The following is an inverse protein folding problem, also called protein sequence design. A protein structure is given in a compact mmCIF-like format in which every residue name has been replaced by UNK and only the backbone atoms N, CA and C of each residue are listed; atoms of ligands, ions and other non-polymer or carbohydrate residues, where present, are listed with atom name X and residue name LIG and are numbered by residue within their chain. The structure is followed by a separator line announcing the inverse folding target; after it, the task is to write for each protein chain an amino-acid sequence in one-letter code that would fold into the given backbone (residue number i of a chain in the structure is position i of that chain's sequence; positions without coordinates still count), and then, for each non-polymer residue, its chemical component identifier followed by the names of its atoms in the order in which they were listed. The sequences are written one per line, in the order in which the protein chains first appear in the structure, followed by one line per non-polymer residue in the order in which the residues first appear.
data_IF_070811773501
#
_entry.id   IF_070811773501
#
_cell.length_a   1.000
_cell.length_b   1.000
_cell.length_c   1.000
_cell.angle_alpha   90.00
_cell.angle_beta   90.00
_cell.angle_gamma   90.00
#
_symmetry.space_group_name_H-M   'P 1'
#
loop_
_entity.id
_entity.type
_entity.pdbx_description
1 polymer ?
#
# COMPACT_ATOMS: atom_id res chain seq x y z
N UNK A 1 -47.33 11.33 1.76
CA UNK A 1 -46.76 12.73 2.29
C UNK A 1 -47.61 13.31 3.60
N UNK A 2 -48.30 12.05 4.18
CA UNK A 2 -48.94 12.29 5.54
C UNK A 2 -48.38 11.42 6.38
N UNK A 3 -47.80 11.94 7.53
CA UNK A 3 -48.09 11.19 9.17
C UNK A 3 -46.50 11.94 9.65
N UNK A 4 -46.60 12.99 9.91
CA UNK A 4 -45.94 13.86 11.02
C UNK A 4 -45.95 13.45 12.50
N UNK A 5 -47.33 13.39 12.57
CA UNK A 5 -48.03 12.53 13.80
C UNK A 5 -47.99 11.29 14.49
N UNK A 6 -48.03 10.70 13.72
CA UNK A 6 -48.13 8.80 13.85
C UNK A 6 -46.68 8.00 13.08
N UNK A 7 -46.42 7.15 13.49
CA UNK A 7 -45.44 6.08 12.90
C UNK A 7 -46.33 5.28 11.28
N UNK A 8 -45.08 5.39 10.59
CA UNK A 8 -45.45 4.62 9.18
C UNK A 8 -46.18 3.19 9.68
N UNK A 9 -46.95 3.08 8.73
CA UNK A 9 -47.67 1.27 8.64
C UNK A 9 -46.37 0.47 8.38
N UNK A 10 -46.29 -0.55 9.37
CA UNK A 10 -45.04 -1.53 8.76
C UNK A 10 -45.82 -2.86 8.67
N UNK A 11 -45.43 -3.68 7.60
CA UNK A 11 -45.82 -5.19 7.42
C UNK A 11 -44.82 -6.33 7.92
N UNK A 12 -44.59 -7.42 8.08
CA UNK A 12 -43.99 -8.30 8.14
C UNK A 12 -44.17 -9.19 7.37
N UNK A 13 -43.07 -9.12 6.67
CA UNK A 13 -42.81 -10.43 4.92
C UNK A 13 -41.83 -11.26 5.23
N UNK A 14 -42.55 -12.43 5.28
CA UNK A 14 -41.52 -13.72 4.84
C UNK A 14 -40.91 -13.38 3.42
N UNK A 15 -39.51 -13.76 3.33
CA UNK A 15 -39.33 -14.14 2.37
C UNK A 15 -38.50 -15.60 1.67
N UNK A 16 -38.66 -16.08 0.65
CA UNK A 16 -38.20 -17.11 -0.05
C UNK A 16 -36.81 -16.60 -0.88
N UNK A 17 -35.63 -16.93 -0.42
CA UNK A 17 -34.58 -16.69 -1.56
C UNK A 17 -33.91 -18.06 -2.01
N UNK A 18 -33.59 -17.95 -3.36
CA UNK A 18 -32.68 -19.19 -3.53
C UNK A 18 -31.22 -18.46 -3.37
N UNK A 19 -30.59 -19.03 -2.73
CA UNK A 19 -29.27 -19.14 -3.05
C UNK A 19 -28.12 -18.37 -3.66
N UNK A 20 -28.52 -18.77 -4.90
CA UNK A 20 -27.89 -18.00 -6.28
C UNK A 20 -28.47 -16.44 -6.68
N UNK A 21 -29.66 -16.03 -6.24
CA UNK A 21 -30.04 -14.82 -6.18
C UNK A 21 -29.93 -14.15 -4.68
N UNK A 22 -29.83 -14.78 -4.07
CA UNK A 22 -30.11 -13.89 -2.43
C UNK A 22 -29.18 -12.60 -2.84
N UNK A 23 -27.54 -12.82 -3.06
CA UNK A 23 -26.81 -11.87 -3.08
C UNK A 23 -27.27 -10.44 -3.70
N UNK A 24 -27.97 -10.52 -4.97
CA UNK A 24 -28.59 -9.84 -5.72
C UNK A 24 -29.88 -9.17 -5.32
N UNK A 25 -30.97 -9.74 -5.10
CA UNK A 25 -32.25 -9.10 -4.36
C UNK A 25 -31.64 -8.70 -3.17
N UNK A 26 -30.45 -8.95 -1.75
CA UNK A 26 -29.83 -8.46 -0.77
C UNK A 26 -29.86 -6.90 -0.94
N UNK A 27 -28.61 -6.98 -1.63
CA UNK A 27 -28.19 -5.66 -2.36
C UNK A 27 -29.40 -4.59 -2.60
N UNK A 28 -30.38 -5.04 -3.37
CA UNK A 28 -31.05 -3.93 -4.20
C UNK A 28 -32.26 -3.49 -3.03
N UNK A 29 -31.95 -4.51 -1.94
CA UNK A 29 -33.48 -4.28 -0.77
C UNK A 29 -32.30 -3.27 0.37
N UNK A 30 -31.01 -3.67 0.34
CA UNK A 30 -30.18 -2.84 1.18
C UNK A 30 -29.90 -1.62 0.69
N UNK A 31 -30.19 -1.10 -0.91
CA UNK A 31 -29.74 0.14 -1.38
C UNK A 31 -31.25 0.95 -1.52
N UNK A 32 -32.14 0.50 -1.76
CA UNK A 32 -33.60 0.64 -1.31
C UNK A 32 -33.79 0.91 0.32
N UNK A 33 -32.99 0.61 1.06
CA UNK A 33 -33.27 1.10 2.69
C UNK A 33 -34.26 1.08 3.40
N UNK A 34 -35.45 0.46 3.20
CA UNK A 34 -36.90 0.13 3.15
C UNK A 34 -37.13 -0.69 4.14
N UNK A 35 -35.94 -1.81 4.74
CA UNK A 35 -36.34 -3.09 4.79
C UNK A 35 -35.60 -3.67 6.38
N UNK A 36 -36.37 -3.80 7.33
CA UNK A 36 -35.34 -4.60 8.80
C UNK A 36 -35.62 -5.81 8.39
N UNK A 37 -33.89 -6.30 8.53
CA UNK A 37 -34.10 -7.97 9.05
C UNK A 37 -34.46 -8.50 10.54
N UNK A 38 -35.23 -9.28 10.62
CA UNK A 38 -35.02 -9.86 12.12
C UNK A 38 -34.55 -10.97 12.02
N UNK A 39 -33.52 -11.27 13.26
CA UNK A 39 -32.74 -12.24 13.33
C UNK A 39 -33.48 -13.50 13.57
N UNK A 40 -33.39 -14.69 12.75
CA UNK A 40 -34.04 -16.30 13.13
C UNK A 40 -33.18 -16.74 13.52
N UNK A 41 -32.07 -16.27 13.34
CA UNK A 41 -30.95 -17.36 14.26
C UNK A 41 -30.35 -17.05 15.53
N UNK A 42 -31.37 -16.54 16.27
CA UNK A 42 -30.38 -15.75 17.92
C UNK A 42 -29.99 -16.67 18.46
N UNK A 43 -30.14 -18.01 18.89
CA UNK A 43 -30.16 -19.17 19.17
C UNK A 43 -28.38 -20.17 18.75
N UNK A 44 -28.01 -19.71 17.86
CA UNK A 44 -26.78 -19.65 16.65
C UNK A 44 -26.23 -18.62 16.94
N UNK A 45 -24.71 -18.84 17.74
CA UNK A 45 -23.28 -18.47 17.72
C UNK A 45 -22.96 -17.84 15.97
N UNK A 46 -22.21 -16.29 16.37
CA UNK A 46 -22.04 -15.81 15.04
C UNK A 46 -21.24 -16.64 14.26
N UNK A 47 -19.94 -17.51 14.85
CA UNK A 47 -19.29 -18.07 14.48
C UNK A 47 -19.44 -19.12 13.39
N UNK A 48 -20.82 -20.24 13.74
CA UNK A 48 -21.29 -20.73 13.15
C UNK A 48 -22.39 -20.34 11.75
N UNK A 49 -22.24 -19.32 11.58
CA UNK A 49 -23.59 -18.92 10.83
C UNK A 49 -22.47 -19.14 9.33
N UNK A 50 -23.72 -19.20 8.24
CA UNK A 50 -23.37 -20.16 6.92
C UNK A 50 -22.27 -19.14 6.47
N UNK A 51 -22.51 -17.62 6.21
CA UNK A 51 -21.43 -16.73 5.66
C UNK A 51 -20.46 -16.18 6.21
N UNK A 52 -20.26 -16.65 7.73
CA UNK A 52 -18.78 -15.84 8.62
C UNK A 52 -17.71 -16.13 7.51
N UNK A 53 -17.19 -16.71 6.68
CA UNK A 53 -16.42 -16.94 5.73
C UNK A 53 -15.86 -15.53 4.80
N UNK A 54 -17.00 -15.76 4.44
CA UNK A 54 -17.18 -14.26 3.90
C UNK A 54 -17.10 -12.71 4.06
N UNK A 55 -17.60 -12.84 5.33
CA UNK A 55 -17.53 -11.40 6.31
C UNK A 55 -15.92 -11.18 6.64
N UNK A 56 -15.24 -12.89 7.21
CA UNK A 56 -14.03 -12.49 7.25
C UNK A 56 -12.96 -12.45 6.06
N UNK A 57 -13.20 -12.28 5.20
CA UNK A 57 -12.41 -11.85 3.56
C UNK A 57 -12.76 -10.63 3.89
N UNK A 58 -14.53 -9.85 3.71
CA UNK A 58 -14.57 -8.36 3.47
C UNK A 58 -13.52 -7.88 4.80
N UNK A 59 -13.65 -8.56 5.95
CA UNK A 59 -13.04 -7.66 6.97
C UNK A 59 -11.19 -7.69 7.12
N UNK A 60 -10.39 -8.78 6.56
CA UNK A 60 -9.07 -8.69 5.85
C UNK A 60 -8.67 -7.79 4.93
N UNK A 61 -10.12 -8.07 3.52
CA UNK A 61 -10.29 -6.55 2.93
C UNK A 61 -9.91 -5.29 2.97
N UNK A 62 -10.79 -4.74 4.37
CA UNK A 62 -10.94 -3.65 5.06
C UNK A 62 -9.49 -3.45 5.54
N UNK A 63 -9.09 -4.15 6.25
CA UNK A 63 -7.43 -4.00 6.94
C UNK A 63 -6.41 -3.76 5.77
N UNK A 64 -6.80 -3.97 4.27
CA UNK A 64 -5.90 -3.93 3.45
C UNK A 64 -5.77 -2.71 2.72
N UNK A 65 -7.11 -2.23 2.63
CA UNK A 65 -7.45 -0.71 2.44
C UNK A 65 -7.23 0.30 3.05
N UNK A 66 -7.67 0.20 4.58
CA UNK A 66 -6.52 0.54 5.48
C UNK A 66 -4.95 1.06 5.26
N UNK A 67 -4.44 0.16 5.48
CA UNK A 67 -3.18 0.00 4.92
C UNK A 67 -3.28 1.19 4.22
N UNK A 68 -3.79 0.90 2.93
CA UNK A 68 -3.44 1.46 1.62
C UNK A 68 -3.77 3.10 1.74
N UNK A 69 -4.63 3.55 2.30
CA UNK A 69 -4.75 4.60 2.74
C UNK A 69 -4.24 5.52 3.77
N UNK A 70 -3.44 4.30 4.56
CA UNK A 70 -2.46 5.37 5.57
C UNK A 70 -1.03 5.44 4.07
N UNK A 71 -1.03 4.54 3.51
CA UNK A 71 0.57 5.04 2.52
C UNK A 71 0.52 5.96 1.55
N UNK A 72 -1.11 6.20 1.22
CA UNK A 72 -1.03 7.08 0.24
C UNK A 72 -1.31 8.33 1.72
N UNK A 73 -1.76 8.61 2.33
CA UNK A 73 -1.33 9.73 3.40
C UNK A 73 -0.10 9.95 4.18
N UNK A 74 0.55 9.26 3.78
CA UNK A 74 2.09 9.40 4.24
C UNK A 74 2.64 9.82 3.15
N UNK A 75 2.71 9.38 1.78
CA UNK A 75 2.98 10.10 0.37
C UNK A 75 2.31 11.74 0.14
N UNK A 76 1.64 12.07 1.12
CA UNK A 76 1.02 13.36 1.18
C UNK A 76 -0.15 13.98 0.25
N UNK A 77 -0.47 12.68 -0.04
CA UNK A 77 -1.99 12.94 -1.29
C UNK A 77 -3.07 12.44 -0.27
N UNK A 78 -4.20 13.50 -0.68
CA UNK A 78 -5.36 13.29 0.04
C UNK A 78 -6.14 12.84 -1.00
N UNK A 79 -6.90 12.06 -0.15
CA UNK A 79 -8.27 11.18 -0.73
C UNK A 79 -9.33 11.96 -0.67
N UNK A 80 -10.09 11.93 -1.93
CA UNK A 80 -11.45 12.71 -2.19
C UNK A 80 -12.21 11.76 -0.78
N UNK A 81 -13.24 12.52 -0.57
CA UNK A 81 -14.46 12.32 0.24
C UNK A 81 -15.47 10.96 -0.19
N UNK A 82 -15.63 9.67 0.13
CA UNK A 82 -15.96 8.61 -0.50
C UNK A 82 -17.63 9.38 -1.15
N UNK A 83 -17.71 8.91 -2.19
CA UNK A 83 -19.20 9.18 -3.05
C UNK A 83 -20.01 8.35 -2.27
N UNK A 84 -21.09 9.26 -1.85
CA UNK A 84 -22.73 8.72 -1.40
C UNK A 84 -23.68 7.88 -2.09
N UNK A 85 -23.81 6.28 -2.03
CA UNK A 85 -24.53 6.06 -2.83
C UNK A 85 -24.25 5.06 -4.25
N UNK A 86 -22.77 4.52 -3.55
CA UNK A 86 -22.27 3.70 -4.84
C UNK A 86 -23.37 2.31 -4.74
N UNK A 87 -23.66 1.99 -6.00
CA UNK A 87 -23.87 0.58 -5.68
C UNK A 87 -23.41 -0.55 -5.68
N UNK A 88 -24.07 -1.54 -4.97
CA UNK A 88 -23.50 -3.06 -4.66
C UNK A 88 -22.48 -3.02 -5.40
N UNK A 89 -21.24 -4.06 -5.25
CA UNK A 89 -20.57 -4.63 -6.41
C UNK A 89 -20.77 -6.30 -6.61
N UNK A 90 -21.16 -6.34 -7.83
CA UNK A 90 -20.89 -7.90 -8.08
C UNK A 90 -20.22 -8.45 -7.08
N UNK A 91 -20.13 -10.23 -7.39
CA UNK A 91 -19.61 -11.15 -6.10
C UNK A 91 -18.14 -11.27 -6.88
N UNK A 92 -18.35 -11.35 -8.41
CA UNK A 92 -17.64 -11.67 -9.25
C UNK A 92 -16.23 -9.98 -9.22
N UNK A 93 -16.96 -8.73 -9.04
CA UNK A 93 -16.08 -7.66 -9.00
C UNK A 93 -15.24 -7.46 -7.52
N UNK A 94 -15.77 -8.10 -6.42
CA UNK A 94 -15.50 -8.24 -5.30
C UNK A 94 -14.04 -8.77 -5.59
N UNK A 95 -14.11 -10.00 -5.90
CA UNK A 95 -12.72 -11.50 -5.91
C UNK A 95 -11.63 -10.25 -6.75
N UNK A 96 -12.08 -9.65 -7.82
CA UNK A 96 -11.34 -8.52 -8.91
C UNK A 96 -10.37 -7.60 -7.80
N UNK A 97 -11.38 -6.74 -6.82
CA UNK A 97 -10.78 -5.66 -6.03
C UNK A 97 -10.02 -6.17 -5.02
N UNK A 98 -9.98 -7.84 -4.61
CA UNK A 98 -9.79 -8.22 -3.69
C UNK A 98 -7.79 -8.63 -3.90
N UNK A 99 -8.29 -9.21 -5.36
CA UNK A 99 -7.07 -9.39 -5.69
C UNK A 99 -6.20 -8.17 -6.17
N UNK A 100 -6.32 -7.41 -6.66
CA UNK A 100 -5.81 -5.78 -7.06
C UNK A 100 -5.19 -5.58 -5.87
N UNK A 101 -6.42 -5.13 -4.66
CA UNK A 101 -5.93 -4.49 -3.88
C UNK A 101 -4.29 -5.39 -2.77
N UNK A 102 -4.87 -6.82 -3.04
CA UNK A 102 -3.54 -7.74 -2.03
C UNK A 102 -2.51 -7.22 -3.18
N UNK A 103 -2.45 -7.51 -4.35
CA UNK A 103 -1.57 -7.18 -5.34
C UNK A 103 -0.40 -5.80 -4.98
N UNK A 104 -1.77 -4.74 -4.92
CA UNK A 104 -0.78 -3.22 -4.75
C UNK A 104 -0.64 -2.95 -3.58
N UNK A 105 -1.22 -3.86 -2.04
CA UNK A 105 -0.50 -3.73 -0.85
C UNK A 105 0.91 -4.63 -0.70
N UNK A 106 1.43 -5.64 -1.39
CA UNK A 106 2.48 -6.24 -1.59
C UNK A 106 3.29 -5.20 -2.33
N UNK A 107 3.19 -4.99 -3.11
CA UNK A 107 4.40 -3.77 -4.08
C UNK A 107 4.84 -2.65 -3.13
N UNK A 108 3.48 -1.96 -2.28
CA UNK A 108 4.01 -1.08 -1.67
C UNK A 108 4.84 -1.18 -0.43
N UNK A 109 4.53 -2.81 -0.19
CA UNK A 109 5.40 -3.07 1.35
C UNK A 109 6.40 -3.15 0.79
N UNK A 110 6.57 -4.03 -0.40
CA UNK A 110 8.30 -4.01 -1.20
C UNK A 110 9.11 -2.61 -1.14
N UNK A 111 8.36 -1.73 -2.05
CA UNK A 111 9.30 -0.27 -2.65
C UNK A 111 9.38 0.18 -1.18
N UNK A 112 8.80 -0.09 -0.01
CA UNK A 112 8.99 0.67 1.02
C UNK A 112 10.12 0.00 1.98
N UNK A 113 10.18 -1.71 1.79
CA UNK A 113 11.15 -2.12 2.22
C UNK A 113 12.64 -1.93 1.82
N UNK A 114 12.51 -1.38 -0.05
CA UNK A 114 13.40 -1.16 -0.59
C UNK A 114 13.98 0.07 -0.59
N UNK A 115 13.01 1.28 -0.44
CA UNK A 115 13.27 2.47 0.15
C UNK A 115 14.35 2.17 1.31
N UNK A 116 13.49 1.78 2.72
CA UNK A 116 14.74 1.72 4.32
C UNK A 116 15.86 1.04 3.64
N UNK A 117 16.09 0.02 3.39
CA UNK A 117 17.22 -0.33 2.76
C UNK A 117 18.34 0.53 2.58
N UNK A 118 17.61 1.17 1.03
CA UNK A 118 18.78 2.25 0.31
C UNK A 118 19.01 3.39 1.09
N UNK A 119 18.28 3.87 1.79
CA UNK A 119 18.35 4.77 3.04
C UNK A 119 19.70 4.25 4.06
N UNK A 120 19.27 3.24 4.33
CA UNK A 120 20.46 2.83 5.19
C UNK A 120 21.95 2.82 4.91
N UNK A 121 21.48 2.27 3.84
CA UNK A 121 22.98 1.56 3.09
C UNK A 121 23.22 3.40 2.47
N UNK A 122 22.93 4.19 2.11
CA UNK A 122 23.25 5.45 1.68
C UNK A 122 23.74 5.93 3.14
N UNK A 123 22.95 6.05 4.56
CA UNK A 123 23.51 6.68 5.59
C UNK A 123 24.69 6.02 5.40
N UNK A 124 25.21 4.41 5.46
CA UNK A 124 26.47 3.88 6.04
C UNK A 124 27.51 4.67 5.12
N UNK A 125 27.45 4.72 3.80
CA UNK A 125 28.57 5.00 2.98
C UNK A 125 28.49 7.00 3.28
N UNK A 126 27.56 7.45 3.80
CA UNK A 126 28.29 9.11 4.11
C UNK A 126 28.79 8.88 5.54
N UNK A 127 28.69 8.17 5.88
CA UNK A 127 29.05 7.69 7.42
C UNK A 127 30.93 7.60 7.01
N UNK A 128 31.12 6.51 6.14
CA UNK A 128 32.30 6.35 5.53
C UNK A 128 32.83 7.16 5.38
N UNK A 129 32.32 8.01 3.97
CA UNK A 129 32.87 8.67 3.53
C UNK A 129 33.55 9.96 4.30
N UNK A 130 32.37 10.46 5.52
CA UNK A 130 33.43 11.09 6.21
C UNK A 130 33.98 11.04 7.11
N UNK A 131 34.72 9.80 7.47
CA UNK A 131 35.78 8.73 8.36
C UNK A 131 37.17 9.29 7.40
N UNK A 132 36.56 8.80 6.02
CA UNK A 132 38.40 8.78 5.07
C UNK A 132 38.49 10.06 4.65
N UNK A 133 37.54 11.50 4.94
CA UNK A 133 37.65 12.91 4.74
C UNK A 133 38.36 13.34 5.90
N UNK A 134 37.86 12.99 7.07
CA UNK A 134 39.25 13.52 8.07
C UNK A 134 40.15 12.56 8.33
N UNK A 135 40.35 11.31 8.29
CA UNK A 135 41.36 10.25 8.20
C UNK A 135 42.81 11.31 7.20
N UNK A 136 42.20 11.53 6.19
CA UNK A 136 43.02 11.73 5.18
C UNK A 136 43.44 13.31 5.39
N UNK A 137 42.64 14.42 6.25
CA UNK A 137 42.80 15.41 6.88
C UNK A 137 43.88 15.41 7.95
N UNK A 138 43.60 14.52 9.03
CA UNK A 138 44.51 14.16 10.02
C UNK A 138 45.97 13.40 9.90
N UNK A 139 45.82 12.71 8.56
CA UNK A 139 47.18 11.92 7.98
C UNK A 139 48.05 13.38 7.12
N UNK A 140 47.43 14.38 6.73
CA UNK A 140 48.18 15.69 6.00
C UNK A 140 48.63 15.70 6.99
N UNK A 141 48.14 16.27 8.66
CA UNK A 141 48.79 17.34 9.73
C UNK A 141 49.82 16.49 10.51
N UNK A 142 50.25 15.04 9.94
CA UNK A 142 51.06 14.34 10.61
C UNK A 142 52.33 14.14 9.78
N UNK A 143 52.82 14.96 8.78
CA UNK A 143 53.55 14.87 7.47
C UNK A 143 54.43 16.08 7.76
N UNK A 144 54.82 16.85 9.03
CA UNK A 144 55.71 17.48 9.70
C UNK A 144 57.10 16.64 10.26
N UNK A 145 57.36 15.78 9.82
CA UNK A 145 58.59 14.97 10.27
C UNK A 145 59.41 14.49 8.86
N UNK A 146 60.78 14.69 8.78
CA UNK A 146 61.87 14.51 7.66
C UNK A 146 61.29 13.54 6.70
N UNK A 147 61.52 13.76 5.33
CA UNK A 147 61.91 12.89 4.09
C UNK A 147 62.47 11.65 4.54
N UNK A 148 61.99 10.41 4.07
CA UNK A 148 62.13 9.35 3.37
C UNK A 148 61.44 8.96 2.14
N UNK A 149 61.36 9.55 0.85
CA UNK A 149 61.11 9.01 -0.32
C UNK A 149 61.49 7.29 -0.46
N UNK A 150 60.65 6.60 -0.50
CA UNK A 150 60.00 5.43 -1.22
C UNK A 150 59.48 5.05 -2.20
N UNK A 151 58.93 5.25 -3.35
CA UNK A 151 57.59 4.99 -3.98
C UNK A 151 57.74 3.52 -4.72
N UNK A 152 56.74 2.87 -4.06
CA UNK A 152 56.79 1.52 -4.21
C UNK A 152 55.24 1.61 -4.45
N UNK A 153 54.74 1.44 -5.60
CA UNK A 153 53.55 1.02 -6.39
C UNK A 153 53.50 1.60 -7.78
N UNK A 154 54.12 1.18 -8.48
CA UNK A 154 53.74 1.47 -10.11
C UNK A 154 51.85 0.83 -10.51
N UNK A 155 51.23 1.96 -11.26
CA UNK A 155 50.12 0.85 -11.92
C UNK A 155 50.33 0.36 -12.42
N UNK A 156 49.47 -0.48 -12.18
CA UNK A 156 49.49 -2.17 -13.78
C UNK A 156 48.82 -1.30 -14.54
N UNK A 157 49.84 -1.61 -15.96
CA UNK A 157 49.40 -1.17 -17.06
C UNK A 157 48.35 -2.36 -17.56
N UNK A 158 46.97 -1.95 -17.20
CA UNK A 158 45.83 -3.06 -18.44
C UNK A 158 45.51 -2.42 -19.42
N UNK A 159 45.22 -3.14 -20.41
CA UNK A 159 44.76 -2.55 -22.14
C UNK A 159 43.25 -2.48 -22.19
N UNK A 160 42.60 -1.51 -21.92
CA UNK A 160 41.13 -1.22 -21.80
C UNK A 160 41.16 0.71 -22.42
N UNK A 161 41.51 1.11 -23.67
CA UNK A 161 40.98 1.34 -24.62
C UNK A 161 39.53 1.80 -24.79
N UNK A 162 39.40 3.33 -24.69
CA UNK A 162 38.34 3.98 -25.77
C UNK A 162 37.02 3.85 -25.19
N UNK A 163 36.29 4.29 -24.29
CA UNK A 163 35.19 4.68 -24.91
C UNK A 163 34.72 6.87 -23.99
N UNK A 164 35.57 7.00 -25.15
CA UNK A 164 35.53 8.62 -25.17
C UNK A 164 34.10 8.92 -26.03
N UNK A 165 32.88 9.21 -24.90
CA UNK A 165 31.68 9.40 -25.16
C UNK A 165 32.20 11.16 -25.89
N UNK A 166 31.79 11.18 -27.69
CA UNK A 166 31.93 12.64 -27.96
C UNK A 166 30.48 12.97 -27.54
N UNK A 167 30.36 14.07 -26.69
CA UNK A 167 29.23 15.17 -26.91
C UNK A 167 29.68 16.36 -27.56
N UNK A 168 29.14 16.00 -28.45
CA UNK A 168 29.07 17.36 -29.36
C UNK A 168 27.51 18.05 -29.12
N UNK A 169 28.29 19.21 -28.43
CA UNK A 169 27.29 20.30 -28.20
C UNK A 169 27.48 21.15 -29.43
N UNK A 170 26.64 21.73 -30.23
CA UNK A 170 26.11 22.58 -31.38
C UNK A 170 26.90 24.07 -31.47
N UNK A 171 26.86 24.87 -32.06
CA UNK A 171 27.27 26.41 -31.77
C UNK A 171 26.71 27.05 -33.12
N UNK A 172 25.23 27.95 -33.28
CA UNK A 172 24.88 28.60 -34.08
C UNK A 172 23.60 28.24 -34.71
#
# INVERSE_FOLDING_TARGET
MGSMFRSEEVSLVQLFLPTAAAYTCVSQLGERGLVEFRDLNASVSAFQRRFVGDVRRCEELEKTFTFLQEEVRRAGLALPPPEAGLPAPPPRDLLRVQEEAGRLAQELRDVRGNEQALRAQLHRLQLRAAVLGRGASLAATSSDGPSERTPLIQPPKGPHQDLRVKASLPPG
#
